data_IF_517750726054
#
_entry.id   IF_517750726054
#
_cell.length_a   1.000
_cell.length_b   1.000
_cell.length_c   1.000
_cell.angle_alpha   90.00
_cell.angle_beta   90.00
_cell.angle_gamma   90.00
#
_symmetry.space_group_name_H-M   'P 1'
#
loop_
_entity.id
_entity.type
_entity.pdbx_description
1 polymer ?
#
# COMPACT_ATOMS: atom_id res chain seq x y z
N UNK A 1 37.60 -36.50 -4.76
CA UNK A 1 36.56 -35.45 -5.46
C UNK A 1 37.20 -33.65 -6.10
N UNK A 2 37.60 -33.77 -7.38
CA UNK A 2 38.40 -33.07 -7.86
C UNK A 2 38.30 -31.73 -8.04
N UNK A 3 39.15 -30.70 -7.82
CA UNK A 3 38.97 -29.11 -7.24
C UNK A 3 38.18 -28.79 -8.43
N UNK A 4 38.01 -28.82 -9.39
CA UNK A 4 37.25 -28.38 -10.94
C UNK A 4 36.14 -28.55 -10.47
N UNK A 5 35.16 -29.62 -9.32
CA UNK A 5 33.85 -29.30 -8.65
C UNK A 5 33.71 -27.81 -8.13
N UNK A 6 34.62 -28.03 -7.20
CA UNK A 6 34.65 -27.19 -6.20
C UNK A 6 34.12 -25.50 -6.63
N UNK A 7 34.95 -25.33 -7.96
CA UNK A 7 34.67 -24.77 -8.43
C UNK A 7 33.69 -24.23 -9.31
N UNK A 8 33.20 -25.38 -10.16
CA UNK A 8 31.84 -24.86 -10.32
C UNK A 8 30.56 -25.03 -9.72
N UNK A 9 30.87 -25.46 -8.57
CA UNK A 9 29.96 -25.15 -7.63
C UNK A 9 30.13 -23.59 -6.96
N UNK A 10 31.51 -22.84 -6.55
CA UNK A 10 31.38 -22.04 -6.18
C UNK A 10 30.58 -20.73 -6.82
N UNK A 11 31.01 -20.92 -8.95
CA UNK A 11 30.58 -20.11 -10.04
C UNK A 11 28.99 -20.34 -9.46
N UNK A 12 28.80 -21.26 -9.79
CA UNK A 12 26.56 -21.53 -9.65
C UNK A 12 26.38 -20.91 -8.53
N UNK A 13 26.68 -20.38 -7.25
CA UNK A 13 26.38 -20.11 -6.13
C UNK A 13 26.66 -18.76 -6.08
N UNK A 14 27.31 -18.07 -6.49
CA UNK A 14 27.91 -17.15 -6.98
C UNK A 14 26.90 -16.67 -8.04
N UNK A 15 26.63 -16.98 -9.33
CA UNK A 15 25.23 -16.65 -10.21
C UNK A 15 24.13 -16.94 -9.67
N UNK A 16 23.79 -17.56 -8.17
CA UNK A 16 22.42 -17.56 -7.57
C UNK A 16 22.00 -16.73 -6.96
N UNK A 17 23.09 -15.84 -6.64
CA UNK A 17 23.32 -14.69 -6.09
C UNK A 17 23.27 -13.58 -6.85
N UNK A 18 23.52 -13.43 -8.13
CA UNK A 18 23.59 -12.16 -9.08
C UNK A 18 22.41 -12.34 -9.52
N UNK A 19 21.59 -13.61 -9.27
CA UNK A 19 20.40 -13.42 -10.38
C UNK A 19 19.09 -13.04 -9.50
N UNK A 20 19.52 -12.65 -7.60
CA UNK A 20 18.13 -12.34 -6.90
C UNK A 20 17.92 -10.94 -7.40
N UNK A 21 16.71 -10.76 -7.59
CA UNK A 21 15.97 -9.57 -8.16
C UNK A 21 15.75 -9.21 -6.63
N UNK A 22 15.53 -8.22 -6.56
CA UNK A 22 15.05 -7.36 -4.64
C UNK A 22 13.51 -7.17 -5.53
N UNK A 23 12.88 -8.17 -4.70
CA UNK A 23 11.11 -8.03 -4.43
C UNK A 23 11.23 -6.66 -3.35
N UNK A 24 10.08 -5.69 -3.65
CA UNK A 24 9.68 -4.78 -2.43
C UNK A 24 8.04 -4.71 -2.60
N UNK A 25 7.83 -4.90 -1.96
CA UNK A 25 6.15 -4.00 -2.04
C UNK A 25 5.72 -3.29 -2.76
N UNK A 26 4.73 -3.40 -3.87
CA UNK A 26 4.44 -2.38 -4.35
C UNK A 26 3.67 -1.34 -4.02
N UNK A 27 3.20 -1.59 -3.37
CA UNK A 27 2.06 -0.42 -2.50
C UNK A 27 2.57 -0.13 -1.21
N UNK A 28 2.90 0.92 -0.86
CA UNK A 28 3.69 1.46 0.28
C UNK A 28 2.49 2.73 0.81
N UNK A 29 2.55 2.61 2.39
CA UNK A 29 1.72 3.89 2.61
C UNK A 29 2.78 5.51 2.65
N UNK A 30 2.32 6.03 2.34
CA UNK A 30 3.26 7.43 1.86
C UNK A 30 2.91 8.38 2.80
N UNK A 31 1.86 8.38 3.07
CA UNK A 31 0.80 9.38 4.16
C UNK A 31 -0.01 9.22 5.41
N UNK A 32 -0.24 9.41 6.40
CA UNK A 32 -1.22 9.09 7.46
C UNK A 32 -1.52 10.62 8.00
N UNK A 33 -2.82 10.63 8.18
CA UNK A 33 -3.48 11.41 8.71
C UNK A 33 -4.47 11.19 9.97
N UNK A 34 -3.92 11.45 10.93
CA UNK A 34 -4.50 10.75 11.82
C UNK A 34 -5.14 12.12 13.24
N UNK A 35 -4.46 12.91 12.93
CA UNK A 35 -4.67 14.06 14.04
C UNK A 35 -5.54 15.03 13.54
N UNK A 36 -6.22 15.65 12.55
CA UNK A 36 -6.23 16.49 12.05
C UNK A 36 -7.03 17.78 12.88
N UNK A 37 -6.53 18.69 12.80
CA UNK A 37 -7.07 19.90 14.02
C UNK A 37 -8.58 20.34 13.86
N UNK A 38 -9.79 20.35 14.82
CA UNK A 38 -10.48 20.19 14.67
C UNK A 38 -11.40 18.87 15.21
N UNK A 39 -12.69 18.72 15.35
CA UNK A 39 -13.59 18.02 15.99
C UNK A 39 -12.48 16.27 15.72
N UNK A 40 -12.06 15.67 16.98
CA UNK A 40 -11.73 14.60 16.91
C UNK A 40 -12.04 13.19 16.12
N UNK A 41 -13.03 13.02 15.01
CA UNK A 41 -13.83 11.72 15.31
C UNK A 41 -13.88 12.01 13.59
N UNK A 42 -13.42 10.98 12.90
CA UNK A 42 -13.72 10.20 11.52
C UNK A 42 -13.00 11.20 10.45
N UNK A 43 -12.25 12.07 10.44
CA UNK A 43 -11.17 13.05 9.64
C UNK A 43 -9.84 11.86 9.56
N UNK A 44 -9.75 10.82 10.01
CA UNK A 44 -8.81 10.12 9.79
C UNK A 44 -8.25 9.21 8.43
N UNK A 45 -7.08 9.69 7.56
CA UNK A 45 -7.22 8.81 6.44
C UNK A 45 -5.40 8.64 6.19
N UNK A 46 -5.92 7.35 4.95
CA UNK A 46 -3.96 6.69 4.82
C UNK A 46 -3.79 6.97 3.09
N UNK A 47 -2.75 7.54 3.04
CA UNK A 47 -2.35 7.61 1.57
C UNK A 47 -1.56 6.51 0.92
N UNK A 48 -1.81 5.79 0.34
CA UNK A 48 -1.30 4.81 -0.44
C UNK A 48 -0.88 4.87 -2.19
N UNK A 49 0.50 4.18 -2.28
CA UNK A 49 1.58 4.88 -3.59
C UNK A 49 1.86 3.48 -3.61
N UNK A 50 1.69 3.47 -5.43
CA UNK A 50 2.22 2.26 -6.17
C UNK A 50 4.01 3.08 -6.49
N UNK A 51 4.30 2.26 -5.41
CA UNK A 51 5.92 2.90 -5.86
C UNK A 51 6.65 1.30 -7.32
N UNK A 52 5.85 0.08 -7.11
CA UNK A 52 6.10 -0.41 -8.71
C UNK A 52 6.02 -0.11 -9.77
N UNK A 53 6.27 -0.97 -10.64
CA UNK A 53 6.40 -0.61 -12.21
C UNK A 53 4.76 -1.06 -12.91
N UNK A 54 4.18 -2.14 -11.97
CA UNK A 54 3.50 -2.54 -12.67
C UNK A 54 2.05 -2.25 -11.93
N UNK A 55 0.74 -2.23 -13.02
CA UNK A 55 -0.48 -2.25 -11.78
C UNK A 55 -0.64 -2.87 -10.61
N UNK A 56 -1.13 -3.12 -9.36
CA UNK A 56 -1.70 -3.55 -8.55
C UNK A 56 -3.14 -3.09 -8.62
N UNK A 57 -4.14 -4.67 -8.75
CA UNK A 57 -5.16 -4.49 -8.22
C UNK A 57 -5.49 -4.70 -6.79
N UNK A 58 -6.50 -3.93 -5.70
CA UNK A 58 -7.06 -4.18 -4.85
C UNK A 58 -7.53 -5.25 -3.98
N UNK A 59 -7.91 -5.87 -4.92
CA UNK A 59 -9.53 -6.35 -4.96
C UNK A 59 -8.94 -7.50 -3.59
N UNK A 60 -10.27 -7.36 -2.84
CA UNK A 60 -10.29 -7.88 -1.62
C UNK A 60 -8.93 -7.95 -0.88
N UNK A 61 -8.32 -6.88 -0.64
CA UNK A 61 -7.19 -6.42 0.28
C UNK A 61 -7.91 -6.12 1.60
N UNK A 62 -7.14 -6.03 2.57
CA UNK A 62 -7.63 -5.93 4.08
C UNK A 62 -6.66 -4.75 4.80
N UNK A 63 -7.47 -3.66 4.95
CA UNK A 63 -6.43 -2.63 6.03
C UNK A 63 -6.38 -2.94 7.78
N UNK A 64 -4.85 -3.40 8.02
CA UNK A 64 -4.72 -3.98 9.20
C UNK A 64 -4.46 -3.39 9.99
N UNK A 65 -5.45 -2.81 11.31
CA UNK A 65 -5.31 -1.90 12.25
C UNK A 65 -5.87 -2.87 13.79
N UNK A 66 -5.48 -2.70 14.56
CA UNK A 66 -5.80 -2.91 16.04
C UNK A 66 -6.15 -4.19 16.04
N UNK A 67 -5.79 -5.25 15.46
CA UNK A 67 -5.63 -6.91 15.20
C UNK A 67 -7.09 -6.88 14.85
N UNK A 68 -7.22 -6.22 13.73
CA UNK A 68 -8.80 -6.19 12.88
C UNK A 68 -8.29 -5.80 11.90
N UNK A 69 -8.53 -6.91 10.86
CA UNK A 69 -8.61 -6.87 8.87
C UNK A 69 -9.49 -6.10 8.42
N UNK A 70 -9.69 -4.58 8.22
CA UNK A 70 -10.75 -3.93 7.22
C UNK A 70 -11.04 -3.98 6.36
N UNK A 71 -12.22 -4.41 5.79
CA UNK A 71 -12.45 -4.43 4.19
C UNK A 71 -11.67 -3.13 3.63
N UNK A 72 -11.27 -3.04 2.75
CA UNK A 72 -11.28 -1.79 1.84
C UNK A 72 -12.85 -2.32 0.88
N UNK A 73 -13.63 -0.91 0.85
CA UNK A 73 -14.15 -0.98 -0.48
C UNK A 73 -14.07 0.04 -1.25
N UNK A 74 -13.88 -0.07 -2.45
CA UNK A 74 -14.25 1.31 -3.38
C UNK A 74 -15.32 1.90 -3.12
N UNK A 75 -14.98 3.50 -3.18
CA UNK A 75 -16.05 4.56 -3.10
C UNK A 75 -15.92 5.42 -3.90
N UNK A 76 -14.82 5.53 -4.82
CA UNK A 76 -13.99 6.68 -5.89
C UNK A 76 -13.16 5.99 -6.77
N UNK A 77 -13.25 6.22 -8.58
CA UNK A 77 -12.04 5.94 -8.96
C UNK A 77 -11.85 4.26 -9.20
N UNK A 78 -10.67 3.79 -9.36
CA UNK A 78 -10.45 2.56 -10.15
C UNK A 78 -9.81 1.42 -8.56
N UNK A 79 -10.33 0.24 -8.79
CA UNK A 79 -9.94 -1.03 -7.54
C UNK A 79 -8.64 -1.07 -7.98
N UNK A 80 -7.92 -0.90 -9.38
CA UNK A 80 -6.33 -0.73 -9.43
C UNK A 80 -5.73 0.14 -9.43
N UNK A 81 -4.77 0.37 -8.33
CA UNK A 81 -3.72 1.73 -8.93
C UNK A 81 -2.49 1.51 -9.93
N UNK A 82 -2.30 2.27 -10.65
CA UNK A 82 -1.36 2.10 -11.98
C UNK A 82 0.16 2.32 -11.42
N UNK A 83 1.40 2.06 -11.69
CA UNK A 83 2.76 2.45 -11.33
C UNK A 83 2.52 4.19 -11.47
N UNK A 84 3.00 4.77 -10.03
CA UNK A 84 3.60 6.03 -9.76
C UNK A 84 1.94 6.77 -9.56
N UNK A 85 0.62 6.03 -9.19
CA UNK A 85 -0.71 6.74 -8.55
C UNK A 85 -0.53 6.52 -7.12
N UNK A 86 -1.37 7.22 -6.85
CA UNK A 86 -2.41 7.38 -5.81
C UNK A 86 -3.33 6.95 -5.18
N UNK A 87 -3.71 6.16 -3.78
CA UNK A 87 -5.05 6.19 -3.63
C UNK A 87 -5.44 6.58 -1.81
N UNK A 88 -6.26 6.78 -1.52
CA UNK A 88 -6.21 7.51 0.03
C UNK A 88 -7.33 6.16 0.43
N UNK A 89 -7.28 6.17 1.54
CA UNK A 89 -7.89 4.83 2.33
C UNK A 89 -8.40 6.08 3.48
N UNK A 90 -9.87 5.55 3.36
CA UNK A 90 -10.53 6.68 4.52
C UNK A 90 -11.48 6.20 5.44
N UNK A 91 -11.60 7.09 6.96
CA UNK A 91 -12.78 6.39 7.57
C UNK A 91 -13.97 6.53 7.83
N UNK A 92 -14.30 7.57 7.09
CA UNK A 92 -15.55 8.06 6.10
C UNK A 92 -15.46 8.91 5.48
N UNK A 93 -15.82 8.43 4.09
CA UNK A 93 -15.97 9.38 2.70
C UNK A 93 -16.57 10.76 2.98
N UNK A 94 -17.76 10.96 3.95
CA UNK A 94 -18.52 12.13 3.72
C UNK A 94 -17.84 13.11 4.65
N UNK A 95 -17.22 12.65 5.77
CA UNK A 95 -16.10 13.61 6.75
C UNK A 95 -14.92 14.10 5.59
N UNK A 96 -14.35 13.08 4.60
CA UNK A 96 -13.16 13.43 4.26
C UNK A 96 -13.50 14.74 3.10
N UNK A 97 -14.71 14.06 2.13
CA UNK A 97 -15.23 15.22 1.63
C UNK A 97 -15.78 16.44 1.83
N UNK A 98 -15.78 16.92 3.24
CA UNK A 98 -16.29 17.90 3.35
C UNK A 98 -14.67 18.70 3.63
N UNK A 99 -13.70 18.31 3.92
CA UNK A 99 -12.25 19.11 3.75
C UNK A 99 -11.81 18.85 2.81
N UNK A 100 -11.75 18.02 2.01
CA UNK A 100 -11.33 17.69 0.54
C UNK A 100 -12.17 17.88 -0.54
N UNK A 101 -13.14 19.13 -0.62
CA UNK A 101 -14.17 18.83 -1.78
C UNK A 101 -14.21 18.23 -3.52
N UNK A 102 -12.89 19.05 -3.48
CA UNK A 102 -12.57 18.92 -5.07
C UNK A 102 -11.66 17.33 -5.18
N UNK A 103 -11.31 16.66 -4.31
CA UNK A 103 -10.61 15.43 -4.13
C UNK A 103 -11.23 14.50 -5.51
N UNK A 104 -10.54 14.25 -6.19
CA UNK A 104 -11.02 13.41 -7.65
C UNK A 104 -10.68 12.21 -7.95
N UNK A 105 -9.16 11.51 -7.09
CA UNK A 105 -8.67 10.48 -6.92
C UNK A 105 -9.24 8.97 -6.38
N UNK A 106 -8.60 8.09 -6.49
CA UNK A 106 -9.12 6.76 -5.78
C UNK A 106 -9.12 6.82 -4.05
N UNK A 107 -10.79 6.35 -3.73
CA UNK A 107 -10.89 6.70 -2.74
C UNK A 107 -11.29 4.96 -2.48
N UNK A 108 -10.86 4.35 -1.16
CA UNK A 108 -11.40 2.97 -0.59
C UNK A 108 -12.00 3.42 0.73
N UNK A 109 -12.97 3.25 1.20
CA UNK A 109 -13.82 3.42 2.34
C UNK A 109 -13.14 2.16 3.38
N UNK A 110 -12.74 2.33 4.65
CA UNK A 110 -12.16 1.16 5.47
C UNK A 110 -12.66 1.38 6.95
N UNK A 111 -13.44 0.75 7.68
CA UNK A 111 -13.40 1.16 9.01
C UNK A 111 -12.50 1.25 10.21
N UNK A 112 -11.50 1.33 10.05
CA UNK A 112 -10.34 1.47 10.98
C UNK A 112 -10.72 2.81 12.01
N UNK A 113 -9.62 2.79 12.90
CA UNK A 113 -9.81 4.20 13.88
C UNK A 113 -8.06 3.78 13.76
N UNK A 114 -7.39 4.92 14.32
CA UNK A 114 -5.94 5.86 13.99
C UNK A 114 -6.47 5.83 15.86
N UNK A 115 -5.08 6.01 16.56
CA UNK A 115 -4.72 6.48 17.69
C UNK A 115 -3.97 7.61 18.17
N UNK A 116 -4.67 9.05 18.30
CA UNK A 116 -4.40 10.02 18.51
C UNK A 116 -4.06 10.52 20.09
#
# INVERSE_FOLDING_TARGET
MTQSRIHYLLALTLLFFMLALPVSAQIVISEVMYDLEGSDSKREWVEIFNSGNDIVSLSGWRFYENDSNHKLTLVQGDESIKSGEYAIIVNDLSTFLLDWPQFSGTIFDSSFSLSN
#
